data_IF_400099112271
#
_entry.id   IF_400099112271
#
_cell.length_a   1.000
_cell.length_b   1.000
_cell.length_c   1.000
_cell.angle_alpha   90.00
_cell.angle_beta   90.00
_cell.angle_gamma   90.00
#
_symmetry.space_group_name_H-M   'P 1'
#
loop_
_entity.id
_entity.type
_entity.pdbx_description
1 polymer ?
#
# COMPACT_ATOMS: atom_id res chain seq x y z
N UNK A 1 -17.78 -2.48 1.74
CA UNK A 1 -16.98 -3.12 0.04
C UNK A 1 -17.98 -3.28 -0.66
N UNK A 2 -17.41 -2.39 -1.84
CA UNK A 2 -18.45 -2.75 -3.16
C UNK A 2 -18.29 -4.46 -3.75
N UNK A 3 -16.94 -4.61 -3.57
CA UNK A 3 -16.55 -6.15 -3.86
C UNK A 3 -16.43 -6.94 -2.27
N UNK A 4 -16.33 -8.26 -2.03
CA UNK A 4 -16.27 -9.15 -0.93
C UNK A 4 -14.73 -8.79 -1.07
N UNK A 5 -13.92 -8.71 -2.09
CA UNK A 5 -12.29 -8.88 -2.06
C UNK A 5 -11.68 -7.43 -1.97
N UNK A 6 -10.60 -7.77 -1.52
CA UNK A 6 -9.46 -5.92 -1.70
C UNK A 6 -8.54 -6.12 -2.46
N UNK A 7 -8.60 -5.70 -3.78
CA UNK A 7 -7.59 -6.01 -4.68
C UNK A 7 -6.97 -5.37 -5.42
N UNK A 8 -7.21 -3.92 -4.61
CA UNK A 8 -7.42 -3.03 -5.32
C UNK A 8 -7.55 -1.68 -4.52
N UNK A 9 -6.64 -0.35 -4.58
CA UNK A 9 -7.63 0.49 -4.04
C UNK A 9 -9.24 1.09 -4.26
N UNK A 10 -8.96 0.59 -5.53
CA UNK A 10 -10.49 1.32 -5.92
C UNK A 10 -11.37 0.36 -5.99
N UNK A 11 -11.62 -0.54 -4.80
CA UNK A 11 -12.65 -1.23 -4.51
C UNK A 11 -12.60 -0.26 -3.18
N UNK A 12 -12.15 0.75 -2.88
CA UNK A 12 -12.65 1.77 -1.82
C UNK A 12 -13.34 2.85 -2.47
N UNK A 13 -14.83 3.15 -1.99
CA UNK A 13 -14.80 5.34 -2.33
C UNK A 13 -14.53 6.27 -1.43
N UNK A 14 -14.08 7.14 -1.64
CA UNK A 14 -13.71 8.52 -0.67
C UNK A 14 -14.18 8.42 0.67
N UNK A 15 -15.30 7.96 1.13
CA UNK A 15 -16.01 7.88 2.36
C UNK A 15 -15.31 6.80 3.38
N UNK A 16 -15.13 5.60 2.23
CA UNK A 16 -14.78 4.18 2.61
C UNK A 16 -13.57 4.43 3.18
N UNK A 17 -12.76 4.62 2.36
CA UNK A 17 -11.08 5.06 2.19
C UNK A 17 -11.50 5.78 3.85
N UNK A 18 -12.23 7.14 3.80
CA UNK A 18 -11.57 7.70 5.45
C UNK A 18 -12.30 7.04 6.30
N UNK A 19 -13.14 6.20 6.23
CA UNK A 19 -13.70 5.59 7.49
C UNK A 19 -12.77 4.63 7.72
N UNK A 20 -12.09 4.07 6.98
CA UNK A 20 -10.78 3.02 7.04
C UNK A 20 -9.42 3.64 7.95
N UNK A 21 -9.50 4.76 7.47
CA UNK A 21 -8.16 5.54 8.39
C UNK A 21 -8.74 5.93 9.67
N UNK A 22 -9.75 6.45 10.25
CA UNK A 22 -10.30 7.08 11.33
C UNK A 22 -9.97 5.55 11.71
N UNK A 23 -10.72 4.65 11.69
CA UNK A 23 -11.25 3.33 12.56
C UNK A 23 -9.69 2.88 12.64
N UNK A 24 -8.49 3.28 11.69
CA UNK A 24 -7.30 2.52 11.86
C UNK A 24 -6.46 3.69 13.36
N UNK A 25 -6.87 4.62 13.48
CA UNK A 25 -6.76 5.74 14.18
C UNK A 25 -7.25 5.01 15.57
N UNK A 26 -8.30 5.02 15.41
CA UNK A 26 -8.90 4.74 17.00
C UNK A 26 -8.44 3.15 17.30
N UNK A 27 -8.33 1.77 16.19
CA UNK A 27 -7.75 1.04 16.70
C UNK A 27 -6.24 0.68 17.09
N UNK A 28 -5.91 1.62 16.64
CA UNK A 28 -3.86 2.05 17.17
C UNK A 28 -4.54 2.33 18.71
N UNK A 29 -4.86 3.69 19.02
CA UNK A 29 -5.31 3.95 20.53
C UNK A 29 -5.93 2.63 21.11
N UNK A 30 -7.07 2.02 21.04
CA UNK A 30 -7.23 0.95 21.70
C UNK A 30 -6.31 -0.10 22.18
N UNK A 31 -5.57 -0.47 20.64
CA UNK A 31 -4.33 -1.25 21.36
C UNK A 31 -5.19 -3.01 21.39
N UNK A 32 -4.99 -3.72 22.05
CA UNK A 32 -5.46 -5.20 21.51
C UNK A 32 -7.08 -5.01 21.77
N UNK A 33 -7.69 -5.80 20.60
CA UNK A 33 -9.54 -6.47 21.19
C UNK A 33 -9.66 -8.04 20.79
N UNK A 34 -10.81 -7.93 21.16
CA UNK A 34 -11.02 -9.27 20.47
C UNK A 34 -11.83 -9.64 19.34
N UNK A 35 -12.43 -8.36 18.83
CA UNK A 35 -12.77 -8.14 17.29
C UNK A 35 -12.93 -9.54 16.24
N UNK A 36 -11.89 -10.20 16.19
CA UNK A 36 -11.78 -11.17 15.36
C UNK A 36 -11.39 -12.07 15.94
N UNK A 37 -11.73 -12.72 17.19
CA UNK A 37 -11.65 -13.44 17.96
C UNK A 37 -12.36 -15.09 17.25
N UNK A 38 -11.78 -15.95 16.87
CA UNK A 38 -11.91 -17.54 16.37
C UNK A 38 -11.98 -17.19 15.11
N UNK A 39 -11.71 -15.92 14.77
CA UNK A 39 -10.79 -16.12 12.55
C UNK A 39 -9.64 -16.35 12.56
N UNK A 40 -9.52 -17.54 11.56
CA UNK A 40 -8.28 -17.37 11.13
C UNK A 40 -8.26 -17.34 9.70
N UNK A 41 -7.00 -16.37 9.50
CA UNK A 41 -6.59 -15.84 7.68
C UNK A 41 -5.64 -17.14 7.39
N UNK A 42 -4.90 -17.16 6.07
CA UNK A 42 -4.48 -17.84 5.39
C UNK A 42 -2.98 -16.59 5.07
N UNK A 43 -1.93 -16.32 5.18
CA UNK A 43 -1.11 -15.59 4.73
C UNK A 43 -0.41 -16.30 3.37
N UNK A 44 -0.77 -16.26 2.00
CA UNK A 44 -0.20 -17.15 1.26
C UNK A 44 0.80 -16.46 0.31
N UNK A 45 2.47 -16.34 0.33
CA UNK A 45 3.30 -15.70 -0.51
C UNK A 45 3.70 -16.51 -1.33
N UNK A 46 4.48 -15.82 -2.40
CA UNK A 46 5.09 -16.31 -3.63
C UNK A 46 6.66 -15.68 -3.28
N UNK A 47 6.90 -15.14 -2.73
CA UNK A 47 8.20 -14.37 -2.46
C UNK A 47 8.03 -13.98 -0.98
N UNK A 48 9.32 -14.39 0.15
CA UNK A 48 9.40 -14.05 1.58
C UNK A 48 9.00 -12.30 1.83
N UNK A 49 8.74 -12.04 2.33
CA UNK A 49 8.36 -10.56 2.96
C UNK A 49 8.50 -10.37 5.18
N UNK A 50 9.23 -9.54 5.04
CA UNK A 50 9.38 -9.71 7.24
C UNK A 50 8.22 -8.82 7.25
N UNK A 51 8.11 -7.36 6.54
CA UNK A 51 6.86 -6.37 6.87
C UNK A 51 5.57 -6.65 6.27
N UNK A 52 5.40 -6.78 6.29
CA UNK A 52 3.68 -7.82 5.33
C UNK A 52 3.57 -8.78 5.78
N UNK A 53 4.41 -10.31 6.39
CA UNK A 53 4.14 -11.04 7.17
C UNK A 53 3.83 -10.73 8.87
N UNK A 54 4.90 -9.89 9.20
CA UNK A 54 4.47 -9.76 10.77
C UNK A 54 3.20 -8.73 11.13
N UNK A 55 3.25 -7.76 10.04
CA UNK A 55 2.16 -6.56 10.71
C UNK A 55 1.22 -7.50 10.24
N UNK A 56 0.73 -7.83 9.58
CA UNK A 56 -0.83 -8.92 9.36
C UNK A 56 -0.97 -10.03 10.86
N UNK A 57 0.49 -10.93 10.98
CA UNK A 57 0.29 -11.86 11.96
C UNK A 57 0.05 -11.31 13.18
N UNK A 58 0.26 -9.75 13.32
CA UNK A 58 0.78 -8.73 14.63
C UNK A 58 -1.16 -8.41 14.35
N UNK A 59 -1.77 -8.27 13.20
CA UNK A 59 -3.16 -7.34 13.46
C UNK A 59 -4.11 -8.54 13.99
N UNK A 60 -3.89 -9.59 13.21
CA UNK A 60 -4.30 -10.70 13.35
C UNK A 60 -4.57 -10.58 15.11
N UNK A 61 -3.55 -10.93 15.86
CA UNK A 61 -3.28 -11.30 16.88
C UNK A 61 -3.98 -10.38 17.96
N UNK A 62 -3.73 -8.94 17.38
CA UNK A 62 -4.00 -7.85 18.34
C UNK A 62 -5.79 -7.60 18.65
N UNK A 63 -6.47 -8.24 16.92
CA UNK A 63 -7.23 -8.52 17.01
C UNK A 63 -8.59 -10.11 18.18
N UNK A 64 -7.43 -10.89 18.26
CA UNK A 64 -7.64 -11.96 18.78
C UNK A 64 -7.95 -12.98 17.68
N UNK A 65 -7.63 -12.62 16.46
CA UNK A 65 -7.44 -14.11 15.88
C UNK A 65 -6.03 -14.50 15.55
N UNK A 66 -6.39 -15.74 14.37
CA UNK A 66 -5.36 -16.18 14.32
C UNK A 66 -4.52 -15.96 12.41
N UNK A 67 -3.55 -16.17 12.25
CA UNK A 67 -2.55 -16.78 11.18
C UNK A 67 -2.27 -18.04 10.66
N UNK A 68 -2.51 -18.62 9.66
CA UNK A 68 -1.39 -19.64 9.08
C UNK A 68 -0.66 -19.25 7.95
N UNK A 69 0.44 -19.21 7.95
CA UNK A 69 1.84 -19.00 7.36
C UNK A 69 2.03 -19.84 6.21
N UNK A 70 1.84 -19.87 4.81
CA UNK A 70 1.92 -20.54 3.75
C UNK A 70 3.15 -20.12 2.76
N UNK A 71 4.20 -20.55 2.88
CA UNK A 71 5.42 -20.15 2.12
C UNK A 71 5.26 -20.55 1.20
N UNK A 72 6.53 -20.08 -0.06
CA UNK A 72 6.98 -20.15 -1.37
C UNK A 72 7.31 -21.66 -1.58
N UNK A 73 7.70 -22.26 -0.79
CA UNK A 73 8.23 -23.96 -1.07
C UNK A 73 6.81 -24.39 -0.09
N UNK A 74 5.75 -24.42 0.03
CA UNK A 74 5.13 -25.38 0.80
C UNK A 74 4.06 -25.24 -0.15
N UNK A 75 3.17 -24.02 -0.85
CA UNK A 75 2.39 -24.16 -2.05
C UNK A 75 2.53 -24.38 -2.86
N UNK A 76 3.85 -23.55 -3.22
CA UNK A 76 4.22 -23.59 -4.83
C UNK A 76 3.08 -23.14 -6.09
N UNK A 77 2.69 -22.09 -5.53
CA UNK A 77 1.27 -21.71 -6.27
C UNK A 77 1.27 -21.40 -7.57
N UNK A 78 0.30 -22.40 -8.34
CA UNK A 78 0.24 -22.25 -10.20
C UNK A 78 1.16 -23.17 -10.59
N UNK A 79 2.57 -23.88 -9.75
CA UNK A 79 3.55 -24.61 -10.20
C UNK A 79 3.00 -26.02 -9.86
N UNK A 80 3.03 -26.48 -8.76
CA UNK A 80 2.82 -27.80 -7.88
C UNK A 80 1.27 -28.00 -7.84
N UNK A 81 0.54 -26.98 -7.46
CA UNK A 81 -0.92 -27.03 -7.69
C UNK A 81 -2.05 -25.66 -8.23
N UNK A 82 -2.50 -26.03 -8.78
CA UNK A 82 -3.44 -24.92 -9.19
C UNK A 82 -4.38 -23.98 -8.75
N UNK A 83 -4.00 -22.51 -9.19
CA UNK A 83 -4.55 -21.46 -7.97
C UNK A 83 -6.35 -22.09 -7.57
N UNK A 84 -7.08 -22.50 -8.65
CA UNK A 84 -8.16 -22.32 -8.01
C UNK A 84 -8.66 -23.68 -7.12
N UNK A 85 -7.95 -24.28 -7.43
CA UNK A 85 -7.43 -25.84 -6.12
C UNK A 85 -7.71 -25.22 -4.93
N UNK A 86 -6.13 -24.43 -4.97
CA UNK A 86 -5.95 -23.77 -3.64
C UNK A 86 -6.48 -23.27 -3.36
N UNK A 87 -7.50 -21.76 -3.96
CA UNK A 87 -8.53 -21.40 -3.75
C UNK A 87 -9.61 -22.01 -2.63
N UNK A 88 -10.09 -23.12 -3.63
CA UNK A 88 -10.99 -23.79 -3.03
C UNK A 88 -10.91 -24.68 -1.78
N UNK A 89 -9.33 -25.04 -1.47
CA UNK A 89 -9.31 -25.73 -0.37
C UNK A 89 -9.16 -24.55 1.46
N UNK A 90 -8.80 -23.43 0.89
CA UNK A 90 -8.09 -22.75 1.63
C UNK A 90 -9.62 -21.90 2.05
N UNK A 91 -10.26 -21.45 1.24
CA UNK A 91 -12.03 -21.26 1.93
C UNK A 91 -12.65 -21.84 2.43
N UNK A 92 -12.34 -23.16 2.71
CA UNK A 92 -13.08 -23.95 3.95
C UNK A 92 -12.48 -24.20 4.92
N UNK A 93 -10.83 -23.71 4.78
CA UNK A 93 -9.94 -24.09 6.05
C UNK A 93 -10.37 -22.33 6.95
N UNK A 94 -10.47 -21.40 6.27
CA UNK A 94 -9.86 -20.26 6.87
C UNK A 94 -10.59 -18.63 6.29
N UNK A 95 -11.15 -17.70 7.30
CA UNK A 95 -11.81 -17.01 6.85
C UNK A 95 -11.84 -15.81 5.88
N UNK A 96 -10.43 -15.34 5.44
CA UNK A 96 -9.59 -14.59 4.28
C UNK A 96 -8.30 -15.28 4.09
N UNK A 97 -8.13 -14.94 2.69
CA UNK A 97 -6.78 -15.34 2.50
C UNK A 97 -6.16 -13.87 1.90
N UNK A 98 -5.37 -13.72 2.61
CA UNK A 98 -4.14 -12.59 2.22
C UNK A 98 -3.20 -13.10 1.43
N UNK A 99 -2.92 -12.20 0.08
CA UNK A 99 -2.24 -12.71 -0.88
C UNK A 99 -1.18 -11.88 -1.05
N UNK A 100 0.17 -12.15 -1.44
CA UNK A 100 1.17 -11.48 -1.81
C UNK A 100 1.82 -12.74 -3.07
N UNK A 101 1.23 -12.19 -4.79
CA UNK A 101 1.95 -12.91 -5.47
C UNK A 101 2.78 -12.14 -6.40
N UNK A 102 3.25 -12.53 -7.13
CA UNK A 102 3.73 -11.55 -8.86
C UNK A 102 3.19 -11.48 -9.48
N UNK A 103 1.99 -11.92 -9.44
CA UNK A 103 1.16 -11.39 -10.59
C UNK A 103 -0.28 -11.18 -10.50
N UNK A 104 -0.71 -10.01 -10.65
CA UNK A 104 -2.49 -9.55 -10.04
C UNK A 104 -3.25 -10.36 -11.03
N UNK A 105 -3.00 -10.79 -12.03
CA UNK A 105 -4.11 -12.27 -12.24
C UNK A 105 -3.96 -13.14 -11.75
N UNK A 106 -2.95 -13.30 -10.62
CA UNK A 106 -3.09 -14.68 -10.31
C UNK A 106 -4.21 -14.39 -8.51
N UNK A 107 -3.84 -13.29 -8.31
CA UNK A 107 -4.92 -13.12 -7.69
C UNK A 107 -6.58 -13.05 -7.71
N UNK A 108 -6.55 -12.29 -9.34
CA UNK A 108 -8.10 -12.53 -10.20
C UNK A 108 -8.35 -14.13 -9.99
N UNK A 109 -7.93 -14.82 -9.96
CA UNK A 109 -7.76 -16.22 -10.56
C UNK A 109 -8.21 -16.44 -8.78
N UNK A 110 -7.36 -15.94 -7.76
CA UNK A 110 -7.85 -16.59 -6.57
C UNK A 110 -9.06 -15.92 -6.08
N UNK A 111 -9.51 -15.12 -6.21
CA UNK A 111 -10.72 -14.17 -5.42
C UNK A 111 -12.04 -14.84 -6.55
N UNK A 112 -11.83 -15.03 -7.44
CA UNK A 112 -12.96 -15.41 -8.57
C UNK A 112 -13.12 -16.80 -7.63
N UNK A 113 -12.45 -17.93 -7.48
CA UNK A 113 -12.25 -18.78 -7.46
C UNK A 113 -12.65 -19.17 -5.36
N UNK A 114 -12.69 -18.09 -4.77
CA UNK A 114 -12.24 -18.07 -3.42
C UNK A 114 -14.03 -17.52 -2.78
N UNK A 115 -14.25 -18.59 -1.69
CA UNK A 115 -15.34 -17.93 -1.15
C UNK A 115 -15.30 -17.51 -0.20
N UNK A 116 -14.37 -17.11 0.19
CA UNK A 116 -14.06 -15.81 1.46
C UNK A 116 -13.40 -14.61 0.68
N UNK A 117 -13.19 -13.80 1.66
CA UNK A 117 -12.41 -12.63 0.98
C UNK A 117 -10.80 -13.12 0.59
N UNK A 118 -10.49 -12.22 0.18
CA UNK A 118 -8.97 -11.92 -0.92
C UNK A 118 -8.48 -10.65 -0.68
N UNK A 119 -7.53 -10.56 0.07
CA UNK A 119 -6.44 -9.13 0.46
C UNK A 119 -5.06 -9.82 -0.76
N UNK A 120 -4.96 -7.89 -0.96
CA UNK A 120 -4.08 -7.86 -1.73
C UNK A 120 -2.87 -7.41 -1.06
N UNK A 121 -2.13 -8.26 -0.64
CA UNK A 121 -0.81 -7.56 -0.12
C UNK A 121 0.69 -7.09 -0.52
N UNK A 122 0.48 -7.52 -1.64
CA UNK A 122 1.01 -6.63 -3.21
C UNK A 122 1.38 -7.87 -4.22
N UNK A 123 1.43 -7.16 -5.43
CA UNK A 123 1.10 -7.47 -6.95
C UNK A 123 2.41 -6.84 -7.74
N UNK A 124 2.45 -6.95 -8.98
CA UNK A 124 2.77 -5.97 -10.19
C UNK A 124 2.24 -4.73 -10.35
N UNK A 125 1.14 -5.00 -10.24
CA UNK A 125 0.37 -3.94 -10.42
C UNK A 125 -0.19 -2.78 -8.82
N UNK A 126 0.10 -3.79 -8.05
CA UNK A 126 -0.73 -2.36 -6.80
C UNK A 126 -0.03 -3.06 -5.77
N UNK A 127 0.27 -2.38 -4.76
CA UNK A 127 0.51 -2.57 -2.99
C UNK A 127 -0.57 -2.19 -2.49
N UNK A 128 -1.77 -1.87 -2.24
CA UNK A 128 -3.31 -1.57 -1.87
C UNK A 128 -2.98 -1.02 -0.07
N UNK A 129 -2.58 -2.39 0.53
CA UNK A 129 -2.47 -2.39 2.00
C UNK A 129 -0.97 -1.71 2.30
N UNK A 130 -0.06 -1.29 1.62
CA UNK A 130 1.01 -0.03 2.03
C UNK A 130 0.57 1.19 1.73
N UNK A 131 -0.57 1.82 0.58
CA UNK A 131 -0.69 2.65 0.55
C UNK A 131 -1.90 2.72 1.66
N UNK A 132 -2.61 2.40 2.35
CA UNK A 132 -3.33 2.57 3.24
C UNK A 132 -2.48 2.78 4.78
N UNK A 133 -1.45 2.33 5.07
CA UNK A 133 -0.30 2.78 5.92
C UNK A 133 -0.29 3.88 5.66
N UNK A 134 0.08 4.11 4.43
CA UNK A 134 1.05 5.62 4.04
C UNK A 134 -0.06 6.76 4.47
N UNK A 135 -1.30 6.73 4.38
CA UNK A 135 -2.01 7.59 4.33
C UNK A 135 -2.94 7.51 5.81
N UNK A 136 -2.05 6.42 6.69
CA UNK A 136 -2.71 6.87 8.12
C UNK A 136 -1.74 7.81 8.46
N UNK A 137 -0.37 7.66 7.97
CA UNK A 137 0.53 7.77 8.80
C UNK A 137 0.70 9.87 8.32
N UNK A 138 -0.04 9.95 6.98
CA UNK A 138 0.46 11.12 6.64
C UNK A 138 -1.22 11.92 7.27
N UNK A 139 -1.86 11.38 7.31
CA UNK A 139 -3.30 11.76 8.59
C UNK A 139 -2.50 11.83 10.08
N UNK A 140 -1.99 11.14 10.75
CA UNK A 140 -1.51 11.48 12.00
C UNK A 140 -0.43 12.33 12.09
N UNK A 141 0.51 12.41 11.13
CA UNK A 141 1.37 13.74 11.05
C UNK A 141 1.12 14.96 10.50
N UNK A 142 0.04 15.15 10.08
CA UNK A 142 -1.17 16.36 8.98
C UNK A 142 -1.97 16.63 9.73
N UNK A 143 -2.83 16.08 10.62
CA UNK A 143 -3.87 15.97 10.99
C UNK A 143 -5.02 15.95 9.54
N UNK A 144 -5.02 15.87 8.41
CA UNK A 144 -5.64 16.24 7.26
C UNK A 144 -4.65 14.94 6.28
N UNK A 145 -5.59 14.92 4.93
CA UNK A 145 -5.53 14.34 4.15
C UNK A 145 -5.69 15.18 2.63
N UNK A 146 -6.87 15.71 2.21
CA UNK A 146 -7.58 16.74 1.66
C UNK A 146 -6.15 18.29 1.88
N UNK A 147 -6.24 18.23 0.14
CA UNK A 147 -5.24 19.23 -0.13
C UNK A 147 -3.44 18.95 0.23
N UNK A 148 -3.03 18.25 0.85
CA UNK A 148 -1.94 17.51 1.27
C UNK A 148 -1.40 17.16 -0.32
N UNK A 149 -0.37 17.83 -0.40
CA UNK A 149 0.45 17.23 -2.14
C UNK A 149 1.37 16.07 -1.42
N UNK A 150 1.53 15.08 -2.05
CA UNK A 150 2.51 13.98 -2.31
C UNK A 150 3.26 13.66 -3.30
N UNK A 151 4.98 13.75 -2.96
CA UNK A 151 5.70 14.10 -4.34
C UNK A 151 6.26 12.39 -4.39
N UNK A 152 6.42 11.68 -5.35
CA UNK A 152 7.12 10.48 -5.38
C UNK A 152 8.02 10.63 -6.19
N UNK A 153 8.76 10.23 -6.50
CA UNK A 153 10.69 10.45 -6.56
C UNK A 153 10.76 9.00 -7.06
N UNK A 154 10.70 8.28 -8.39
CA UNK A 154 11.10 7.18 -8.95
C UNK A 154 10.55 6.51 -9.49
N UNK A 155 10.54 5.10 -9.53
CA UNK A 155 9.62 4.23 -10.78
C UNK A 155 8.37 4.15 -10.40
N UNK A 156 7.69 3.86 -11.09
CA UNK A 156 6.09 3.86 -11.61
C UNK A 156 5.90 3.02 -11.15
N UNK A 157 6.12 2.10 -9.85
CA UNK A 157 6.01 1.00 -10.11
C UNK A 157 4.60 0.41 -9.35
N UNK A 158 4.29 -0.53 -8.58
CA UNK A 158 2.92 -0.71 -7.98
C UNK A 158 2.68 -0.02 -6.39
N UNK A 159 3.74 0.45 -5.69
CA UNK A 159 3.73 1.80 -4.58
C UNK A 159 3.11 2.78 -5.47
N UNK A 160 3.83 3.50 -6.62
CA UNK A 160 3.23 4.37 -6.70
C UNK A 160 1.88 4.46 -7.52
N UNK A 161 1.40 3.27 -8.14
CA UNK A 161 0.19 3.23 -9.48
C UNK A 161 -0.68 3.30 -7.67
N UNK A 162 -0.52 2.48 -6.66
CA UNK A 162 -1.31 2.34 -5.33
C UNK A 162 -1.35 3.55 -4.82
N UNK A 163 -0.66 4.71 -4.58
CA UNK A 163 -0.18 5.82 -3.98
C UNK A 163 -1.14 7.01 -4.66
N UNK A 164 -1.33 7.19 -6.26
CA UNK A 164 -1.74 7.53 -6.56
C UNK A 164 -3.40 7.64 -6.64
N UNK A 165 -3.64 6.16 -7.00
CA UNK A 165 -4.88 6.25 -6.74
C UNK A 165 -5.72 6.23 -5.07
N UNK A 166 -5.03 5.78 -3.97
CA UNK A 166 -5.08 6.33 -2.59
C UNK A 166 -5.37 8.00 -2.41
N UNK A 167 -4.36 8.34 -3.37
CA UNK A 167 -4.30 9.89 -2.76
C UNK A 167 -5.66 11.24 -3.70
N UNK A 168 -5.85 10.26 -4.60
CA UNK A 168 -6.99 10.89 -5.82
C UNK A 168 -8.05 10.81 -4.80
N UNK A 169 -8.05 9.36 -4.49
CA UNK A 169 -9.66 9.16 -3.11
C UNK A 169 -9.84 10.32 -2.33
N UNK A 170 -8.50 10.30 -1.48
CA UNK A 170 -8.30 10.70 -0.33
C UNK A 170 -8.11 12.53 -0.84
N UNK A 171 -8.95 13.02 -1.77
CA UNK A 171 -8.85 14.39 -2.45
C UNK A 171 -7.22 14.96 -1.75
N UNK A 172 -6.49 14.24 -2.26
CA UNK A 172 -4.89 14.79 -2.17
C UNK A 172 -4.43 15.02 -3.08
N UNK A 173 -3.28 15.67 -3.56
CA UNK A 173 -2.59 15.91 -4.61
C UNK A 173 -1.27 14.96 -4.80
N UNK A 174 -1.26 14.42 -5.96
CA UNK A 174 -0.07 13.40 -6.13
C UNK A 174 1.08 13.92 -6.96
N UNK A 175 1.74 14.31 -7.10
CA UNK A 175 3.06 14.64 -8.12
C UNK A 175 4.07 13.70 -8.04
N UNK A 176 4.59 13.02 -9.18
CA UNK A 176 5.29 11.62 -9.62
C UNK A 176 6.55 12.40 -10.63
N UNK A 177 8.02 12.40 -10.29
CA UNK A 177 9.24 12.16 -10.99
C UNK A 177 9.62 10.94 -11.59
N UNK A 178 9.48 10.81 -12.82
CA UNK A 178 9.90 9.18 -13.24
C UNK A 178 10.74 9.57 -14.68
N UNK A 179 11.56 8.73 -14.81
CA UNK A 179 12.10 8.55 -15.98
C UNK A 179 11.59 8.24 -17.13
N UNK A 180 11.99 8.41 -18.49
CA UNK A 180 11.48 8.36 -19.75
C UNK A 180 11.33 6.93 -19.30
N UNK A 181 9.76 5.98 -19.71
CA UNK A 181 10.25 4.40 -20.10
C UNK A 181 9.78 3.78 -18.44
N UNK A 182 9.75 4.40 -17.39
CA UNK A 182 9.37 4.24 -16.16
C UNK A 182 8.34 4.47 -15.54
N UNK A 183 7.67 5.26 -16.69
CA UNK A 183 6.13 5.70 -15.95
C UNK A 183 4.90 4.98 -14.96
N UNK A 184 4.09 5.45 -14.24
CA UNK A 184 2.83 4.58 -14.13
C UNK A 184 2.28 4.77 -15.54
N UNK A 185 1.34 3.33 -15.52
CA UNK A 185 0.88 3.35 -16.46
C UNK A 185 -0.63 3.80 -17.00
N UNK A 186 -0.85 4.48 -18.31
CA UNK A 186 -2.04 5.36 -18.83
C UNK A 186 -3.20 4.40 -17.84
N UNK A 187 -3.78 3.51 -17.60
CA UNK A 187 -4.47 2.51 -17.64
C UNK A 187 -4.78 3.23 -15.42
N UNK A 188 -4.21 2.97 -14.75
CA UNK A 188 -4.18 3.40 -13.55
C UNK A 188 -4.16 5.42 -13.58
N UNK A 189 -3.39 5.99 -14.28
CA UNK A 189 -3.64 7.24 -14.54
C UNK A 189 -4.68 7.92 -14.89
N UNK A 190 -5.52 6.96 -15.84
CA UNK A 190 -6.85 7.44 -16.22
C UNK A 190 -7.79 7.39 -15.23
N UNK A 191 -8.08 6.02 -13.94
CA UNK A 191 -8.53 5.79 -13.43
C UNK A 191 -7.91 6.61 -12.15
N UNK A 192 -7.14 7.39 -11.95
CA UNK A 192 -6.86 8.54 -10.80
C UNK A 192 -7.27 9.83 -11.61
N UNK A 193 -7.30 9.84 -12.28
CA UNK A 193 -8.01 10.96 -13.03
C UNK A 193 -9.65 11.14 -12.60
N UNK A 194 -10.27 10.21 -13.16
CA UNK A 194 -11.83 10.22 -12.88
C UNK A 194 -11.83 10.40 -11.31
N UNK A 195 -11.13 9.77 -10.73
CA UNK A 195 -11.13 10.27 -8.58
C UNK A 195 -10.74 11.85 -8.35
N UNK A 196 -9.87 12.16 -9.50
CA UNK A 196 -9.53 13.49 -9.40
C UNK A 196 -10.38 14.59 -9.38
N UNK A 197 -11.43 14.18 -10.31
CA UNK A 197 -12.12 15.18 -11.26
C UNK A 197 -13.20 15.10 -9.76
N UNK A 198 -13.58 14.25 -9.17
CA UNK A 198 -14.73 13.92 -8.31
C UNK A 198 -14.39 14.65 -7.08
N UNK A 199 -13.27 14.54 -6.47
CA UNK A 199 -12.49 15.04 -5.15
C UNK A 199 -11.70 16.34 -5.22
N UNK A 200 -11.38 17.07 -6.52
CA UNK A 200 -11.00 18.09 -7.00
C UNK A 200 -9.05 18.09 -6.66
N UNK A 201 -8.79 16.69 -6.09
CA UNK A 201 -7.26 16.64 -6.34
C UNK A 201 -6.46 16.82 -7.47
N UNK A 202 -5.62 17.31 -7.48
CA UNK A 202 -4.39 17.25 -8.80
C UNK A 202 -3.15 15.85 -8.63
N UNK A 203 -3.61 15.97 -10.09
CA UNK A 203 -2.10 14.94 -10.35
C UNK A 203 -1.27 15.58 -11.18
N UNK A 204 -0.03 15.42 -10.89
CA UNK A 204 1.24 16.08 -11.93
C UNK A 204 2.11 15.12 -12.29
N UNK A 205 2.80 14.51 -13.36
CA UNK A 205 3.69 13.82 -13.74
C UNK A 205 4.64 15.09 -14.24
N UNK A 206 6.12 14.55 -13.90
CA UNK A 206 7.09 15.31 -14.62
C UNK A 206 8.50 13.96 -14.68
N UNK A 207 9.63 14.44 -15.26
CA UNK A 207 10.87 13.84 -15.43
C UNK A 207 12.00 14.40 -14.59
N UNK A 208 11.50 15.97 -13.75
CA UNK A 208 12.22 16.49 -12.73
C UNK A 208 12.21 16.40 -11.47
N UNK A 209 12.61 15.54 -10.97
CA UNK A 209 12.27 15.26 -9.04
C UNK A 209 12.36 16.98 -8.52
N UNK A 210 13.12 17.88 -8.76
CA UNK A 210 12.65 19.24 -8.56
C UNK A 210 11.53 19.84 -8.49
N UNK A 211 11.07 19.53 -9.83
CA UNK A 211 9.69 20.13 -10.16
C UNK A 211 8.52 19.13 -9.44
N UNK A 212 8.99 17.78 -9.28
CA UNK A 212 7.52 16.61 -8.79
C UNK A 212 8.17 17.56 -6.81
N UNK A 213 9.15 17.55 -6.13
CA UNK A 213 9.09 17.76 -5.18
C UNK A 213 8.72 19.86 -4.69
N UNK A 214 8.89 20.27 -5.15
CA UNK A 214 9.08 21.80 -4.78
C UNK A 214 7.74 22.59 -4.32
N UNK A 215 7.96 22.48 -2.87
CA UNK A 215 6.71 22.90 -1.99
C UNK A 215 5.72 21.69 -1.49
N UNK A 216 6.10 20.59 -1.82
CA UNK A 216 5.29 19.24 -1.50
C UNK A 216 5.34 19.20 0.28
N UNK A 217 4.43 18.56 0.73
CA UNK A 217 3.86 18.25 2.06
C UNK A 217 4.86 17.05 2.72
N UNK A 218 5.20 15.72 1.59
CA UNK A 218 5.17 14.59 1.58
C UNK A 218 6.22 14.00 0.21
N UNK A 219 7.43 14.02 0.84
CA UNK A 219 8.28 13.49 -0.39
C UNK A 219 7.87 11.78 -0.26
N UNK A 220 8.45 11.36 -0.71
CA UNK A 220 8.36 9.67 -1.14
C UNK A 220 9.22 8.75 -2.23
N UNK A 221 9.74 8.25 -1.79
CA UNK A 221 10.41 6.84 -3.02
C UNK A 221 10.43 5.67 -2.57
N UNK A 222 10.87 4.90 -3.37
CA UNK A 222 10.92 3.50 -3.27
C UNK A 222 12.02 3.01 -4.12
N UNK A 223 12.32 1.60 -3.80
CA UNK A 223 13.42 0.74 -4.68
C UNK A 223 13.68 1.21 -6.32
N UNK A 224 14.56 1.37 -6.62
CA UNK A 224 14.28 1.66 -8.11
C UNK A 224 14.15 0.42 -8.66
N UNK A 225 14.65 -0.86 -8.29
CA UNK A 225 14.39 -2.17 -8.91
C UNK A 225 13.87 -3.16 -7.81
N UNK A 226 12.20 -3.24 -8.17
CA UNK A 226 11.33 -4.00 -7.71
C UNK A 226 11.56 -5.68 -7.92
N UNK A 227 10.93 -6.45 -6.90
CA UNK A 227 11.21 -7.71 -6.51
C UNK A 227 10.81 -8.55 -8.24
N UNK A 228 11.36 -9.19 -9.10
CA UNK A 228 11.59 -9.55 -10.00
C UNK A 228 11.78 -8.88 -11.61
N UNK A 229 12.95 -7.76 -11.69
CA UNK A 229 13.70 -6.86 -12.26
C UNK A 229 15.11 -7.26 -11.61
N UNK A 230 15.62 -8.26 -11.22
CA UNK A 230 16.77 -8.18 -10.54
C UNK A 230 17.47 -7.73 -12.04
N UNK A 231 17.22 -8.47 -13.09
CA UNK A 231 18.14 -8.57 -14.24
C UNK A 231 18.55 -7.04 -14.76
N UNK A 232 17.46 -6.45 -14.36
CA UNK A 232 17.67 -5.10 -15.12
C UNK A 232 18.21 -3.83 -13.97
N UNK A 233 18.70 -4.33 -13.00
CA UNK A 233 19.54 -3.60 -11.74
C UNK A 233 20.15 -2.79 -12.19
N UNK A 234 21.74 -3.03 -12.37
CA UNK A 234 22.27 -2.34 -13.52
C UNK A 234 22.27 -1.33 -14.42
N UNK A 235 20.99 -1.27 -15.07
CA UNK A 235 20.36 -0.65 -16.09
C UNK A 235 19.52 0.70 -15.67
N UNK A 236 18.67 0.45 -14.10
CA UNK A 236 18.30 0.56 -13.35
C UNK A 236 18.66 2.02 -12.51
N UNK A 237 19.72 1.18 -12.03
CA UNK A 237 20.58 2.46 -11.27
C UNK A 237 21.61 3.65 -12.04
N UNK A 238 22.00 3.40 -13.57
CA UNK A 238 22.23 4.87 -14.65
C UNK A 238 21.22 5.20 -14.80
N UNK A 239 20.10 4.66 -15.21
CA UNK A 239 18.77 5.80 -15.60
C UNK A 239 18.28 6.48 -14.05
N UNK A 240 18.18 5.73 -13.09
CA UNK A 240 17.69 6.45 -11.93
C UNK A 240 18.99 7.66 -11.11
N UNK A 241 20.36 7.55 -11.73
CA UNK A 241 21.24 8.35 -10.73
C UNK A 241 20.29 9.38 -10.28
N UNK A 242 20.32 10.13 -11.38
CA UNK A 242 19.54 11.37 -11.06
C UNK A 242 18.27 11.81 -10.35
N UNK A 243 17.58 10.37 -9.62
CA UNK A 243 16.07 10.69 -8.99
C UNK A 243 16.56 10.58 -7.48
N UNK A 244 17.69 10.10 -7.06
CA UNK A 244 18.29 10.17 -5.64
C UNK A 244 17.62 10.98 -5.06
N UNK A 245 16.42 10.46 -3.59
CA UNK A 245 16.40 11.74 -2.63
C UNK A 245 17.36 11.68 -1.55
N UNK A 246 17.73 12.77 -1.93
CA UNK A 246 19.22 13.52 -0.85
C UNK A 246 18.83 14.72 -0.11
N UNK A 247 19.60 15.18 0.70
CA UNK A 247 19.30 16.68 1.44
C UNK A 247 18.68 17.70 0.39
N UNK A 248 19.74 17.98 -0.27
CA UNK A 248 19.22 19.04 -1.82
C UNK A 248 17.77 18.87 -2.18
N UNK A 249 17.23 17.63 -2.14
CA UNK A 249 16.01 17.36 -3.20
C UNK A 249 15.06 17.84 -2.12
N UNK A 250 15.14 17.16 -1.04
CA UNK A 250 14.41 17.24 0.11
C UNK A 250 14.06 19.28 0.68
N UNK A 251 15.53 19.99 0.35
CA UNK A 251 15.46 21.07 0.79
C UNK A 251 13.98 21.89 -0.65
N UNK A 252 13.96 21.44 -1.25
CA UNK A 252 12.36 22.25 -2.15
C UNK A 252 11.50 21.97 -1.87
N UNK A 253 10.88 20.83 -0.63
CA UNK A 253 9.82 20.46 -0.18
C UNK A 253 10.01 21.57 0.64
N UNK A 254 8.57 21.89 1.35
CA UNK A 254 8.16 22.24 2.47
C UNK A 254 8.99 22.22 3.25
N UNK A 255 9.31 23.32 4.83
CA UNK A 255 10.01 22.91 5.67
C UNK A 255 9.66 21.93 6.47
N UNK A 256 8.12 22.05 6.42
CA UNK A 256 7.73 20.72 7.39
C UNK A 256 7.60 19.39 6.98
N UNK A 257 7.86 19.40 6.07
CA UNK A 257 7.42 18.22 5.12
C UNK A 257 8.28 17.58 5.81
N UNK A 258 7.19 15.96 5.40
CA UNK A 258 7.87 14.68 5.44
C UNK A 258 8.46 13.53 4.93
N UNK A 259 9.51 12.77 5.18
CA UNK A 259 9.93 11.92 4.06
C UNK A 259 9.42 10.38 4.31
N UNK A 260 8.71 9.53 3.20
CA UNK A 260 8.52 8.50 3.16
C UNK A 260 8.98 7.78 2.41
N UNK A 261 9.22 5.98 3.01
CA UNK A 261 9.80 5.01 2.25
C UNK A 261 8.99 3.71 2.69
N UNK A 262 8.47 2.41 1.71
CA UNK A 262 7.72 1.58 2.15
C UNK A 262 8.83 0.40 2.72
N UNK A 263 9.97 0.45 2.38
CA UNK A 263 11.11 -0.30 2.94
C UNK A 263 10.78 -2.15 2.61
N UNK A 264 12.02 -2.10 1.87
CA UNK A 264 13.49 -2.33 2.06
C UNK A 264 14.14 -0.43 1.32
N UNK A 265 14.88 -0.12 1.89
CA UNK A 265 15.68 0.68 1.42
C UNK A 265 16.85 -0.13 0.76
N UNK A 266 17.76 0.63 0.00
CA UNK A 266 19.12 0.48 -0.72
C UNK A 266 19.95 1.77 -0.29
N UNK A 267 20.37 2.27 0.97
CA UNK A 267 21.17 3.81 0.89
C UNK A 267 22.37 3.74 0.13
N UNK A 268 22.21 4.81 -0.51
CA UNK A 268 23.39 5.08 -1.54
C UNK A 268 22.76 4.95 -2.97
N UNK A 269 21.87 4.64 -3.01
CA UNK A 269 20.35 4.35 -4.19
C UNK A 269 19.28 5.14 -4.30
N UNK A 270 17.92 4.95 -4.21
CA UNK A 270 17.03 5.76 -4.66
C UNK A 270 17.00 6.72 -3.35
N UNK A 271 17.78 6.56 -2.16
CA UNK A 271 17.67 7.76 -1.02
C UNK A 271 19.17 7.20 -0.49
N UNK A 272 19.60 8.86 -0.60
CA UNK A 272 21.17 9.37 0.27
C UNK A 272 21.31 8.29 1.63
N UNK A 273 22.55 7.90 1.87
CA UNK A 273 22.68 7.66 3.13
C UNK A 273 22.14 8.87 4.39
N UNK A 274 22.04 8.18 5.19
CA UNK A 274 20.91 8.80 6.98
C UNK A 274 19.96 9.37 6.65
N UNK A 275 19.60 9.43 5.49
CA UNK A 275 18.03 10.43 4.80
C UNK A 275 17.08 9.94 5.64
N UNK A 276 16.83 8.51 5.69
CA UNK A 276 15.45 7.58 6.60
C UNK A 276 15.90 8.02 8.12
N UNK A 277 16.84 8.27 8.49
CA UNK A 277 16.75 8.44 10.06
C UNK A 277 17.51 9.87 10.34
N UNK A 278 16.80 10.76 9.36
CA UNK A 278 16.80 11.67 9.87
C UNK A 278 15.20 12.44 10.56
N UNK A 279 15.26 13.88 10.99
CA UNK A 279 14.26 14.37 11.96
C UNK A 279 12.65 14.27 11.29
N UNK A 280 12.76 14.45 10.03
CA UNK A 280 11.92 14.74 8.80
C UNK A 280 11.05 13.34 8.90
N UNK A 281 12.57 12.36 8.53
CA UNK A 281 11.92 10.07 8.47
C UNK A 281 10.78 9.76 9.10
N UNK A 282 9.53 9.68 8.89
CA UNK A 282 8.67 8.94 9.26
C UNK A 282 8.68 7.41 9.06
N UNK A 283 9.41 7.00 8.47
CA UNK A 283 9.76 5.86 7.92
C UNK A 283 9.02 4.61 8.53
N UNK A 284 9.68 4.44 10.42
CA UNK A 284 9.38 3.57 11.26
C UNK A 284 8.27 4.01 11.50
N UNK A 285 7.51 5.13 11.76
CA UNK A 285 6.11 5.30 12.21
C UNK A 285 5.23 4.48 11.06
N UNK A 286 5.69 4.92 9.53
CA UNK A 286 4.96 4.33 8.65
C UNK A 286 4.66 2.83 8.34
N UNK A 287 5.90 2.30 8.98
CA UNK A 287 5.97 0.62 8.80
C UNK A 287 5.34 -0.14 9.66
N UNK A 288 5.11 0.76 11.27
CA UNK A 288 4.52 0.33 12.20
C UNK A 288 2.74 0.33 11.40
N UNK A 289 2.63 1.64 11.03
CA UNK A 289 1.15 1.78 10.99
C UNK A 289 0.74 0.89 9.63
N UNK A 290 1.83 0.19 9.16
CA UNK A 290 0.98 -1.60 8.37
C UNK A 290 -0.06 -2.21 9.43
N UNK A 291 0.71 -2.42 10.97
CA UNK A 291 0.06 -2.74 11.46
C UNK A 291 -1.63 -2.61 11.48
N UNK A 292 -1.70 -0.96 11.59
CA UNK A 292 -3.09 -0.63 12.63
C UNK A 292 -4.10 -0.08 10.81
N UNK A 293 -3.24 -0.30 9.78
CA UNK A 293 -3.92 0.13 8.64
C UNK A 293 -4.82 -1.42 8.12
N UNK A 294 -3.95 -2.40 8.25
CA UNK A 294 -4.25 -3.60 8.13
C UNK A 294 -5.24 -4.28 9.02
N UNK A 295 -5.21 -4.05 10.66
CA UNK A 295 -6.43 -4.17 11.55
C UNK A 295 -7.42 -3.42 11.00
N UNK A 296 -7.58 -2.37 10.86
CA UNK A 296 -9.15 -1.66 10.18
C UNK A 296 -9.30 -2.02 9.04
N UNK A 297 -8.32 -2.65 7.87
CA UNK A 297 -8.79 -3.60 7.13
C UNK A 297 -9.62 -4.90 7.58
N UNK A 298 -8.83 -5.65 8.21
CA UNK A 298 -9.10 -6.96 8.74
C UNK A 298 -10.84 -7.05 9.36
N UNK A 299 -11.33 -6.16 10.17
CA UNK A 299 -12.19 -6.03 11.08
C UNK A 299 -13.39 -5.13 10.55
N UNK A 300 -13.59 -4.47 9.28
CA UNK A 300 -14.42 -4.25 8.35
C UNK A 300 -14.69 -5.49 7.63
N UNK A 301 -13.74 -6.08 6.97
CA UNK A 301 -13.98 -7.22 6.22
C UNK A 301 -14.44 -8.69 6.54
N UNK A 302 -14.10 -8.85 8.15
CA UNK A 302 -13.95 -10.00 9.17
C UNK A 302 -14.67 -9.81 10.15
N UNK A 303 -15.17 -8.54 10.86
CA UNK A 303 -15.75 -8.75 12.05
C UNK A 303 -17.03 -7.75 11.92
N UNK A 304 -17.05 -7.16 11.08
CA UNK A 304 -18.66 -6.60 10.46
C UNK A 304 -18.64 -5.31 11.40
N UNK A 305 -18.02 -4.28 11.18
CA UNK A 305 -17.93 -2.56 11.31
C UNK A 305 -19.38 -2.49 11.29
N UNK A 306 -20.00 -2.25 12.50
CA UNK A 306 -21.52 -1.91 12.07
C UNK A 306 -21.33 -0.13 11.47
N UNK A 307 -20.95 -0.13 10.06
CA UNK A 307 -21.24 1.04 9.91
C UNK A 307 -22.77 1.55 10.30
N UNK A 308 -22.70 2.93 11.03
CA UNK A 308 -24.26 3.47 11.46
C UNK A 308 -24.92 3.24 10.35
N UNK A 309 -26.16 2.59 10.00
CA UNK A 309 -27.07 3.21 9.28
C UNK A 309 -27.63 4.30 9.03
N UNK A 310 -27.20 4.83 8.42
CA UNK A 310 -27.73 6.03 8.04
C UNK A 310 -29.32 5.96 7.65
N UNK A 311 -29.92 6.52 8.40
CA UNK A 311 -31.39 5.81 8.41
C UNK A 311 -32.05 6.99 7.05
N UNK A 312 -32.35 5.72 6.47
CA UNK A 312 -33.29 6.35 5.25
C UNK A 312 -34.74 6.02 5.44
N UNK A 313 -35.20 6.70 6.22
CA UNK A 313 -36.79 6.55 6.08
C UNK A 313 -37.68 7.17 4.96
#
# INVERSE_FOLDING_TARGET
>A
MSSKDFLSISNLDSQRLYSLITSAVELKAEGWSSLLSEKTIALLFEHPSTRTRISFEMAMRQLGGHCIYLSPDEVGLGKRESVPDVAQVLSRCVNAIVARTLSHKTLDVLAENASVPVINALSDMEHPCQALADLLTIYEKKNMLEGITLAYVGDGNNVASSLVLATSLAGMNFRIASPPGYQISEEILHKAREYADETGSEIFCTEDPKEAVRGADVVYTDTWTSMGQEEEAEQRRRVFAGYQVNSQLLSLARGYAIMMHCLPAHHGEEVAENILYSPQSVVFDQAENRIYAQKALLAEMLGGLELPLANYH
#
